data_IF_145734065574
#
_entry.id   IF_145734065574
#
_cell.length_a   1.000
_cell.length_b   1.000
_cell.length_c   1.000
_cell.angle_alpha   90.00
_cell.angle_beta   90.00
_cell.angle_gamma   90.00
#
_symmetry.space_group_name_H-M   'P 1'
#
loop_
_entity.id
_entity.type
_entity.pdbx_description
1 polymer ?
#
# COMPACT_ATOMS: atom_id res chain seq x y z
N UNK A 1 6.90 -9.66 -9.22
CA UNK A 1 7.92 -9.84 -8.54
C UNK A 1 7.91 -10.71 -7.71
N UNK A 2 9.39 -12.01 -7.78
CA UNK A 2 9.67 -13.73 -7.33
C UNK A 2 8.98 -13.33 -6.16
N UNK A 3 7.85 -13.94 -5.52
CA UNK A 3 7.79 -13.85 -4.18
C UNK A 3 7.86 -14.87 -3.19
N UNK A 4 9.25 -15.90 -3.69
CA UNK A 4 9.71 -16.70 -2.81
C UNK A 4 8.99 -17.46 -2.08
N UNK A 5 8.34 -17.99 -2.64
CA UNK A 5 7.53 -19.25 -1.78
C UNK A 5 7.90 -20.68 -1.97
N UNK A 6 7.58 -21.24 -0.80
CA UNK A 6 7.77 -22.86 -1.07
C UNK A 6 6.94 -23.43 -2.15
N UNK A 7 7.36 -24.57 -2.38
CA UNK A 7 6.81 -25.67 -3.03
C UNK A 7 4.90 -25.63 -3.22
N UNK A 8 4.89 -25.68 -1.38
CA UNK A 8 3.44 -25.57 -0.47
C UNK A 8 2.80 -24.51 -1.07
N UNK A 9 3.41 -23.34 -0.19
CA UNK A 9 3.05 -21.84 -0.91
C UNK A 9 2.56 -21.35 -2.29
N UNK A 10 3.41 -22.19 -3.32
CA UNK A 10 2.45 -21.83 -4.45
C UNK A 10 1.88 -22.39 -4.67
N UNK A 11 1.54 -24.05 -5.00
CA UNK A 11 -0.18 -24.45 -5.01
C UNK A 11 -0.99 -23.73 -4.26
N UNK A 12 -0.85 -23.71 -2.91
CA UNK A 12 -1.87 -23.08 -2.51
C UNK A 12 -2.15 -21.06 -3.27
N UNK A 13 -1.15 -20.47 -3.51
CA UNK A 13 -0.98 -19.17 -4.46
C UNK A 13 -1.61 -19.64 -5.24
N UNK A 14 -1.85 -20.81 -6.19
CA UNK A 14 -2.47 -20.65 -7.42
C UNK A 14 -4.37 -21.37 -7.16
N UNK A 15 -4.71 -22.07 -6.15
CA UNK A 15 -5.75 -22.16 -5.37
C UNK A 15 -6.54 -21.15 -4.71
N UNK A 16 -6.00 -20.25 -4.32
CA UNK A 16 -6.13 -18.99 -3.43
C UNK A 16 -6.26 -17.30 -3.60
N UNK A 17 -5.84 -17.58 -5.04
CA UNK A 17 -4.82 -15.99 -5.35
C UNK A 17 -5.54 -15.64 -6.67
N UNK A 18 -6.29 -14.83 -7.31
CA UNK A 18 -6.57 -14.16 -8.33
C UNK A 18 -5.68 -14.50 -9.39
N UNK A 19 -4.60 -13.37 -8.72
CA UNK A 19 -2.76 -12.94 -9.44
C UNK A 19 -2.84 -14.21 -10.08
N UNK A 20 -2.38 -15.65 -9.27
CA UNK A 20 -2.23 -16.99 -10.00
C UNK A 20 -2.56 -17.24 -11.09
N UNK A 21 -4.03 -17.30 -11.18
CA UNK A 21 -5.10 -18.11 -11.85
C UNK A 21 -4.42 -16.84 -13.30
N UNK A 22 -4.57 -15.44 -13.19
CA UNK A 22 -4.39 -14.72 -14.37
C UNK A 22 -3.01 -14.90 -14.63
N UNK A 23 -1.82 -15.03 -14.25
CA UNK A 23 -0.70 -15.17 -14.32
C UNK A 23 -0.46 -16.41 -15.18
N UNK A 24 -1.16 -17.66 -15.04
CA UNK A 24 -0.74 -18.60 -15.08
C UNK A 24 -1.79 -18.85 -16.56
N UNK A 25 -2.74 -18.15 -16.95
CA UNK A 25 -3.94 -18.67 -17.51
C UNK A 25 -4.91 -19.41 -17.47
N UNK A 26 -5.24 -19.38 -16.31
CA UNK A 26 -6.04 -21.25 -15.57
C UNK A 26 -7.33 -20.05 -15.63
N UNK A 27 -8.46 -21.20 -15.76
CA UNK A 27 -9.90 -20.72 -15.40
C UNK A 27 -9.95 -20.31 -13.85
N UNK A 28 -11.17 -20.02 -13.23
CA UNK A 28 -11.38 -19.29 -12.30
C UNK A 28 -11.81 -20.62 -11.26
N UNK A 29 -12.10 -21.42 -12.15
CA UNK A 29 -12.80 -22.47 -11.29
C UNK A 29 -11.65 -24.26 -11.38
N UNK A 30 -10.60 -23.60 -11.77
CA UNK A 30 -9.23 -24.82 -11.96
C UNK A 30 -8.96 -24.75 -10.06
N UNK A 31 -8.79 -26.19 -10.18
CA UNK A 31 -8.90 -26.77 -8.68
C UNK A 31 -6.93 -26.98 -8.41
N UNK A 32 -6.00 -26.51 -9.04
CA UNK A 32 -4.89 -25.90 -8.82
C UNK A 32 -3.95 -27.64 -8.91
N UNK A 33 -2.66 -27.60 -8.58
CA UNK A 33 -1.60 -28.90 -8.34
C UNK A 33 -1.66 -28.82 -7.03
N UNK A 34 -1.03 -30.91 -7.37
CA UNK A 34 -0.29 -30.88 -5.54
C UNK A 34 0.78 -30.56 -5.55
N UNK A 35 1.15 -29.93 -4.61
CA UNK A 35 2.89 -29.36 -4.20
C UNK A 35 4.02 -30.12 -4.93
N UNK A 36 3.83 -31.46 -5.02
CA UNK A 36 4.75 -32.24 -4.87
C UNK A 36 5.20 -32.29 -6.52
N UNK A 37 3.98 -32.09 -6.98
CA UNK A 37 4.47 -32.10 -8.94
C UNK A 37 6.04 -30.60 -8.97
N UNK A 38 5.37 -29.66 -8.38
CA UNK A 38 6.66 -28.85 -8.33
C UNK A 38 8.05 -29.21 -7.96
N UNK A 39 8.21 -29.85 -6.86
CA UNK A 39 8.92 -30.57 -6.42
C UNK A 39 9.85 -31.86 -7.43
N UNK A 40 9.04 -32.99 -7.33
CA UNK A 40 9.65 -34.03 -8.41
C UNK A 40 9.57 -33.24 -10.11
N UNK A 41 9.28 -32.40 -10.35
CA UNK A 41 9.28 -31.84 -11.50
C UNK A 41 10.89 -31.39 -11.93
N UNK A 42 11.39 -30.56 -10.51
CA UNK A 42 12.84 -29.63 -10.27
C UNK A 42 13.42 -31.11 -10.08
N UNK A 43 13.31 -32.31 -9.50
CA UNK A 43 13.78 -33.27 -8.85
C UNK A 43 14.45 -33.95 -10.98
N UNK A 44 13.32 -33.77 -11.04
CA UNK A 44 13.66 -34.96 -12.60
C UNK A 44 14.54 -33.90 -13.49
N UNK A 45 14.09 -32.90 -13.35
CA UNK A 45 14.99 -31.57 -14.32
C UNK A 45 16.69 -31.54 -13.68
N UNK A 46 16.75 -31.57 -12.57
CA UNK A 46 17.82 -31.77 -11.95
C UNK A 46 18.91 -32.92 -12.62
N UNK A 47 18.40 -34.20 -12.03
CA UNK A 47 18.45 -35.60 -11.69
C UNK A 47 19.31 -36.18 -13.80
N UNK A 48 18.29 -35.47 -14.88
CA UNK A 48 18.56 -35.57 -15.83
C UNK A 48 19.47 -34.41 -16.69
N UNK A 49 19.61 -33.21 -16.18
CA UNK A 49 20.38 -32.36 -16.73
C UNK A 49 19.76 -31.15 -17.47
N UNK A 50 18.24 -31.86 -17.48
CA UNK A 50 17.10 -30.98 -18.29
C UNK A 50 16.87 -29.03 -18.26
N UNK A 51 18.43 -28.92 -17.32
CA UNK A 51 17.81 -27.35 -17.06
C UNK A 51 18.11 -26.00 -18.34
N UNK A 52 18.99 -26.49 -19.39
CA UNK A 52 19.20 -25.81 -20.86
C UNK A 52 18.11 -25.95 -21.60
N UNK A 53 17.56 -27.06 -21.85
CA UNK A 53 16.38 -27.47 -22.56
C UNK A 53 15.49 -27.01 -22.35
N UNK A 54 15.04 -27.26 -20.83
CA UNK A 54 13.13 -25.90 -20.23
C UNK A 54 13.68 -25.01 -20.55
N UNK A 55 15.11 -24.13 -20.46
CA UNK A 55 14.95 -22.64 -20.94
C UNK A 55 14.85 -22.96 -22.52
N UNK A 56 15.29 -23.28 -22.98
CA UNK A 56 15.44 -23.37 -24.43
C UNK A 56 14.20 -23.44 -25.07
N UNK A 57 13.02 -23.96 -24.77
CA UNK A 57 11.68 -24.71 -24.39
C UNK A 57 10.34 -23.71 -24.36
N UNK A 58 10.93 -22.89 -23.14
CA UNK A 58 10.25 -21.66 -22.61
C UNK A 58 10.85 -20.37 -23.38
N UNK A 59 11.85 -20.72 -23.85
CA UNK A 59 12.46 -19.09 -24.94
C UNK A 59 11.72 -19.26 -26.39
N UNK A 60 11.50 -20.10 -26.63
CA UNK A 60 10.72 -20.98 -27.85
C UNK A 60 9.53 -20.06 -27.91
N UNK A 61 8.80 -20.94 -26.79
CA UNK A 61 7.18 -20.48 -26.39
C UNK A 61 7.15 -18.99 -26.39
N UNK A 62 8.16 -18.32 -25.69
CA UNK A 62 8.05 -16.62 -25.48
C UNK A 62 8.50 -16.00 -26.73
N UNK A 63 9.33 -16.80 -27.88
CA UNK A 63 9.52 -15.99 -28.71
C UNK A 63 8.37 -16.08 -30.44
N UNK A 64 8.33 -17.64 -30.33
CA UNK A 64 6.67 -17.72 -30.82
C UNK A 64 5.15 -16.35 -30.42
N UNK A 65 5.16 -16.04 -28.95
CA UNK A 65 4.28 -15.19 -28.42
C UNK A 65 4.76 -13.56 -28.99
N UNK A 66 5.56 -13.64 -29.32
CA UNK A 66 6.25 -12.29 -29.45
C UNK A 66 7.28 -11.57 -28.20
N UNK A 67 6.73 -12.18 -27.04
CA UNK A 67 7.55 -11.55 -26.26
C UNK A 67 9.06 -11.65 -25.74
N UNK A 68 9.62 -12.32 -26.82
CA UNK A 68 11.23 -12.45 -26.56
C UNK A 68 11.75 -12.23 -28.48
N UNK A 69 12.39 -10.90 -28.56
CA UNK A 69 12.99 -10.22 -29.73
C UNK A 69 13.87 -11.31 -30.12
N UNK A 70 14.50 -11.24 -31.38
CA UNK A 70 15.99 -11.99 -32.08
C UNK A 70 17.06 -11.01 -31.87
N UNK A 71 17.89 -10.73 -31.87
CA UNK A 71 18.96 -9.55 -31.81
C UNK A 71 19.01 -9.01 -30.45
N UNK A 72 18.07 -9.07 -29.46
CA UNK A 72 18.35 -7.99 -28.44
C UNK A 72 19.32 -8.50 -27.36
N UNK A 73 19.94 -7.37 -26.65
CA UNK A 73 20.96 -7.61 -26.20
C UNK A 73 20.75 -8.05 -24.46
N UNK A 74 21.29 -9.68 -24.28
CA UNK A 74 20.83 -10.36 -23.60
C UNK A 74 21.69 -9.69 -22.47
N UNK A 75 21.14 -9.56 -21.47
CA UNK A 75 21.58 -8.87 -20.14
C UNK A 75 21.14 -10.17 -19.31
N UNK A 76 21.63 -11.24 -18.87
CA UNK A 76 21.61 -12.61 -18.10
C UNK A 76 21.91 -12.35 -16.80
N UNK A 77 22.54 -10.89 -16.06
CA UNK A 77 22.66 -10.57 -14.85
C UNK A 77 21.28 -10.30 -14.56
N UNK A 78 21.08 -11.02 -13.59
CA UNK A 78 19.84 -10.56 -12.60
C UNK A 78 19.79 -9.67 -11.84
N UNK A 79 20.87 -8.51 -11.11
CA UNK A 79 20.71 -7.39 -11.16
C UNK A 79 20.11 -6.49 -12.04
N UNK A 80 20.16 -6.80 -13.09
CA UNK A 80 19.78 -5.99 -14.31
C UNK A 80 18.15 -6.09 -14.49
N UNK A 81 17.91 -6.95 -14.65
CA UNK A 81 16.52 -7.39 -14.51
C UNK A 81 15.86 -6.64 -13.24
N UNK A 82 16.07 -7.41 -12.12
CA UNK A 82 16.12 -6.90 -10.54
C UNK A 82 15.72 -5.67 -10.99
N UNK A 83 16.83 -4.21 -11.04
CA UNK A 83 17.08 -3.51 -11.20
C UNK A 83 15.39 -2.84 -12.25
N UNK A 84 15.46 -3.20 -13.31
CA UNK A 84 14.08 -2.71 -14.73
C UNK A 84 12.85 -2.81 -13.38
N UNK A 85 12.70 -4.36 -13.28
CA UNK A 85 11.17 -4.59 -12.14
C UNK A 85 10.59 -3.67 -11.41
N UNK A 86 12.08 -3.10 -10.45
CA UNK A 86 12.48 -2.30 -9.30
C UNK A 86 11.31 -1.09 -9.22
N UNK A 87 12.08 -0.56 -11.12
CA UNK A 87 11.99 1.10 -11.49
C UNK A 87 10.43 1.10 -12.07
N UNK A 88 9.86 0.00 -12.63
CA UNK A 88 8.40 -0.62 -13.34
C UNK A 88 7.30 -0.45 -11.78
N UNK A 89 7.89 -1.37 -11.07
CA UNK A 89 6.96 -1.21 -9.74
C UNK A 89 6.68 -0.22 -8.90
N UNK A 90 7.95 0.19 -8.94
CA UNK A 90 8.00 1.41 -7.97
C UNK A 90 6.86 2.68 -8.78
N UNK A 91 7.12 2.91 -10.04
CA UNK A 91 6.07 3.61 -10.93
C UNK A 91 4.84 3.31 -10.85
N UNK A 92 4.62 1.94 -11.18
CA UNK A 92 2.86 1.36 -10.58
C UNK A 92 2.31 1.67 -9.06
N UNK A 93 3.08 1.24 -8.68
CA UNK A 93 2.83 2.01 -7.00
C UNK A 93 2.35 3.65 -6.87
N UNK A 94 3.48 4.11 -7.13
CA UNK A 94 3.18 5.25 -7.37
C UNK A 94 1.81 5.85 -8.02
N UNK A 95 1.41 5.24 -8.95
CA UNK A 95 0.35 5.59 -9.96
C UNK A 95 -1.11 5.22 -9.30
N UNK A 96 -0.80 4.00 -8.93
CA UNK A 96 -2.03 3.05 -8.13
C UNK A 96 -2.45 3.74 -6.56
N UNK A 97 -1.48 4.27 -6.05
CA UNK A 97 -1.83 4.98 -4.76
C UNK A 97 -2.12 6.22 -4.95
N UNK A 98 -2.14 7.20 -6.05
CA UNK A 98 -3.49 8.66 -6.20
C UNK A 98 -4.32 7.58 -6.72
N UNK A 99 -4.00 6.70 -7.41
CA UNK A 99 -5.71 6.48 -7.99
C UNK A 99 -6.48 5.79 -6.69
N UNK A 100 -5.97 4.62 -5.87
CA UNK A 100 -6.39 4.94 -4.81
C UNK A 100 -6.95 5.29 -4.10
N UNK A 101 -6.46 6.40 -3.46
CA UNK A 101 -6.54 7.58 -2.72
C UNK A 101 -7.45 8.79 -3.41
N UNK A 102 -7.78 8.73 -4.68
CA UNK A 102 -8.75 9.48 -5.24
C UNK A 102 -9.93 8.47 -5.02
N UNK A 103 -10.18 7.36 -5.22
CA UNK A 103 -11.36 6.31 -5.44
C UNK A 103 -12.11 6.44 -4.11
N UNK A 104 -11.00 6.38 -2.98
CA UNK A 104 -11.51 6.10 -1.17
C UNK A 104 -11.98 7.62 -1.23
N UNK A 105 -11.58 8.69 -1.56
CA UNK A 105 -11.78 10.07 -1.34
C UNK A 105 -13.12 10.39 -2.22
N UNK A 106 -13.59 9.62 -3.30
CA UNK A 106 -14.74 9.48 -4.41
C UNK A 106 -16.09 8.84 -3.19
N UNK A 107 -15.32 8.07 -2.47
CA UNK A 107 -16.29 6.94 -1.83
C UNK A 107 -17.19 7.20 -0.53
N UNK A 108 -15.57 8.66 -0.09
CA UNK A 108 -15.86 9.34 1.23
C UNK A 108 -16.83 9.98 1.65
N UNK A 109 -16.43 11.51 0.37
CA UNK A 109 -16.57 12.65 -0.31
C UNK A 109 -17.04 13.26 -1.06
N UNK A 110 -18.07 12.71 -2.21
CA UNK A 110 -17.90 12.96 -3.31
C UNK A 110 -17.97 13.88 -4.14
N UNK A 111 -19.35 15.09 -3.37
CA UNK A 111 -19.65 16.23 -3.56
C UNK A 111 -17.60 16.91 -3.35
N UNK A 112 -16.85 16.92 -2.15
CA UNK A 112 -15.65 17.60 -2.65
C UNK A 112 -14.63 17.54 -3.42
N UNK A 113 -14.66 15.60 -3.56
CA UNK A 113 -13.91 15.53 -4.31
C UNK A 113 -14.20 16.32 -5.85
N UNK A 114 -15.43 16.63 -6.15
CA UNK A 114 -16.11 17.18 -7.20
C UNK A 114 -15.81 18.67 -7.77
N UNK A 115 -15.79 19.23 -6.37
CA UNK A 115 -15.08 20.50 -6.44
C UNK A 115 -13.91 20.67 -6.64
N UNK A 116 -12.74 19.95 -6.20
CA UNK A 116 -11.47 19.97 -5.86
C UNK A 116 -10.67 18.99 -7.08
N UNK A 117 -11.32 18.63 -7.62
CA UNK A 117 -10.45 17.66 -8.85
C UNK A 117 -11.12 18.73 -9.95
N UNK A 118 -10.34 18.21 -11.13
CA UNK A 118 -10.17 18.61 -12.73
C UNK A 118 -10.91 16.84 -13.04
N UNK A 119 -12.11 16.62 -12.30
CA UNK A 119 -12.92 15.07 -13.08
C UNK A 119 -12.75 14.60 -13.79
N UNK A 120 -12.91 15.66 -14.87
CA UNK A 120 -12.33 14.99 -16.79
C UNK A 120 -11.27 14.86 -16.72
N UNK A 121 -9.85 15.26 -16.32
CA UNK A 121 -8.94 15.16 -16.65
C UNK A 121 -7.98 14.00 -15.67
N UNK A 122 -8.71 13.82 -14.65
CA UNK A 122 -8.18 12.89 -13.67
C UNK A 122 -8.59 11.53 -14.01
N UNK A 123 -9.85 11.56 -14.41
CA UNK A 123 -10.91 10.02 -14.94
C UNK A 123 -10.06 9.91 -16.13
N UNK A 124 -9.76 10.22 -16.91
CA UNK A 124 -8.74 9.79 -18.30
C UNK A 124 -7.52 9.25 -17.97
N UNK A 125 -6.89 9.60 -16.72
CA UNK A 125 -5.70 9.21 -16.50
C UNK A 125 -5.93 8.02 -15.09
N UNK A 126 -6.44 8.12 -14.73
CA UNK A 126 -7.10 7.29 -13.23
C UNK A 126 -8.05 6.20 -13.63
N UNK A 127 -8.68 6.39 -14.69
CA UNK A 127 -9.81 5.27 -14.87
C UNK A 127 -9.52 3.66 -14.99
N UNK A 128 -8.68 3.66 -15.11
CA UNK A 128 -8.10 2.25 -15.81
C UNK A 128 -7.19 1.82 -14.61
N UNK A 129 -7.02 1.20 -14.18
CA UNK A 129 -5.98 0.48 -12.67
C UNK A 129 -3.92 0.24 -13.74
N UNK A 130 -3.84 1.16 -13.52
CA UNK A 130 -2.00 1.13 -13.89
C UNK A 130 -1.24 -0.13 -13.33
N UNK A 131 -0.61 -0.54 -14.51
CA UNK A 131 -0.15 -1.72 -14.44
C UNK A 131 1.36 -1.60 -15.47
N UNK A 132 2.36 -2.49 -15.21
CA UNK A 132 3.81 -2.52 -15.62
C UNK A 132 3.54 -2.55 -16.99
N UNK A 133 2.61 -3.38 -17.56
CA UNK A 133 2.45 -3.89 -19.08
C UNK A 133 1.94 -2.85 -20.00
N UNK A 134 1.72 -1.49 -19.28
CA UNK A 134 0.79 -0.63 -20.20
C UNK A 134 1.62 0.58 -20.08
N UNK A 135 2.76 0.30 -19.44
CA UNK A 135 3.63 1.73 -18.62
C UNK A 135 4.79 1.91 -20.61
N UNK A 136 4.85 3.52 -20.69
CA UNK A 136 5.80 3.77 -21.73
C UNK A 136 7.09 2.90 -21.84
N UNK A 137 8.16 2.41 -22.53
CA UNK A 137 9.41 1.86 -22.91
C UNK A 137 10.36 2.80 -22.68
N UNK A 138 10.49 4.07 -23.27
CA UNK A 138 11.43 5.48 -22.93
C UNK A 138 11.30 5.50 -21.39
N UNK A 139 12.50 5.12 -20.61
CA UNK A 139 12.81 5.90 -19.70
C UNK A 139 12.30 7.49 -19.60
N UNK A 140 12.37 8.17 -20.49
CA UNK A 140 12.15 9.78 -20.51
C UNK A 140 10.97 9.82 -20.26
N UNK A 141 10.15 9.13 -20.77
CA UNK A 141 8.61 9.11 -20.98
C UNK A 141 8.27 8.62 -18.89
N UNK A 142 8.74 7.28 -18.74
CA UNK A 142 8.27 6.93 -17.16
C UNK A 142 9.09 8.23 -16.64
N UNK A 143 10.29 8.86 -16.71
CA UNK A 143 10.06 9.88 -15.59
C UNK A 143 9.14 11.13 -15.71
N UNK A 144 8.68 11.45 -17.00
CA UNK A 144 7.64 12.16 -17.20
C UNK A 144 6.64 11.68 -16.33
N UNK A 145 6.03 10.34 -16.41
CA UNK A 145 5.23 10.17 -15.81
C UNK A 145 5.37 9.95 -14.59
N UNK A 146 6.45 9.30 -13.88
CA UNK A 146 6.51 9.74 -12.41
C UNK A 146 6.48 10.96 -11.99
N UNK A 147 6.60 12.22 -12.21
CA UNK A 147 6.30 13.33 -11.95
C UNK A 147 5.48 13.99 -11.86
N UNK A 148 4.25 13.55 -13.22
CA UNK A 148 3.03 13.74 -13.22
C UNK A 148 2.28 12.85 -11.70
N UNK A 149 2.60 11.88 -11.40
CA UNK A 149 1.99 11.00 -10.12
C UNK A 149 1.98 12.14 -9.02
N UNK A 150 3.64 12.29 -9.41
CA UNK A 150 4.10 13.09 -8.00
C UNK A 150 3.39 14.07 -7.71
N UNK A 151 2.98 15.07 -8.64
CA UNK A 151 2.45 16.15 -8.47
C UNK A 151 0.77 16.26 -8.34
N UNK A 152 0.47 14.92 -9.06
CA UNK A 152 -1.16 14.55 -8.84
C UNK A 152 -1.26 14.27 -7.52
N UNK A 153 -0.48 14.04 -6.49
CA UNK A 153 -0.35 13.39 -5.55
C UNK A 153 -0.08 14.28 -4.32
N UNK A 154 0.77 15.27 -4.55
CA UNK A 154 1.20 16.11 -3.90
C UNK A 154 -0.43 17.50 -3.99
N UNK A 155 -0.77 17.54 -5.22
CA UNK A 155 -1.86 18.91 -5.13
C UNK A 155 -3.10 17.91 -4.20
N UNK A 156 -3.38 16.66 -4.82
CA UNK A 156 -4.42 15.97 -3.66
C UNK A 156 -3.95 16.09 -2.36
N UNK A 157 -3.19 15.98 -1.75
CA UNK A 157 -3.06 15.74 -0.32
C UNK A 157 -3.11 17.30 0.09
N UNK A 158 -2.50 18.06 -0.63
CA UNK A 158 -2.27 19.63 -0.14
C UNK A 158 -4.18 20.11 -0.26
N UNK A 159 -4.74 19.43 -1.26
CA UNK A 159 -5.86 20.14 -1.05
C UNK A 159 -6.99 19.26 0.51
N UNK A 160 -6.35 17.94 0.70
CA UNK A 160 -6.80 17.72 1.82
C UNK A 160 -6.55 18.46 3.09
N UNK A 161 -5.66 18.45 3.48
CA UNK A 161 -4.88 19.38 3.95
C UNK A 161 -5.42 20.63 4.53
N UNK A 162 -5.41 21.45 3.17
CA UNK A 162 -6.51 22.84 3.01
C UNK A 162 -7.97 22.46 4.09
N UNK A 163 -8.54 21.50 3.45
CA UNK A 163 -9.67 21.37 3.63
C UNK A 163 -10.16 21.00 4.98
N UNK A 164 -9.17 20.22 5.89
CA UNK A 164 -9.23 19.28 7.18
C UNK A 164 -8.62 21.06 8.42
N UNK A 165 -7.61 21.55 7.62
CA UNK A 165 -7.65 23.04 8.37
C UNK A 165 -8.88 24.17 8.53
N UNK A 166 -9.15 24.53 7.19
CA UNK A 166 -10.51 25.29 7.25
C UNK A 166 -11.47 24.18 8.57
N UNK A 167 -11.36 23.37 8.49
CA UNK A 167 -12.78 22.43 9.29
C UNK A 167 -12.57 22.72 10.72
N UNK A 168 -10.98 22.22 10.89
CA UNK A 168 -10.49 22.89 12.35
C UNK A 168 -10.65 24.19 12.65
N UNK A 169 -10.15 24.91 12.10
CA UNK A 169 -10.81 26.65 11.77
C UNK A 169 -12.07 26.80 12.71
N UNK A 170 -13.03 26.32 12.09
CA UNK A 170 -14.48 26.42 12.00
C UNK A 170 -14.87 25.83 13.46
N UNK A 171 -14.48 24.56 14.10
CA UNK A 171 -14.63 24.11 14.95
C UNK A 171 -13.98 24.96 15.98
N UNK A 172 -12.78 25.42 16.32
CA UNK A 172 -12.01 26.25 17.09
C UNK A 172 -13.05 27.60 17.38
N UNK A 173 -13.59 28.02 16.19
CA UNK A 173 -14.88 29.24 16.67
C UNK A 173 -15.56 28.83 17.02
N UNK A 174 -16.54 27.91 16.89
CA UNK A 174 -17.65 27.33 17.28
C UNK A 174 -17.60 27.07 18.80
N UNK A 175 -16.54 26.52 19.49
CA UNK A 175 -16.41 26.26 20.73
C UNK A 175 -16.46 27.55 21.63
N UNK A 176 -17.50 27.57 22.23
CA UNK A 176 -18.23 28.56 22.75
C UNK A 176 -17.18 29.36 23.99
N UNK A 177 -16.72 30.66 23.99
CA UNK A 177 -15.44 31.21 24.95
C UNK A 177 -16.28 30.71 26.35
N UNK A 178 -17.09 30.47 26.71
CA UNK A 178 -17.80 30.24 27.99
C UNK A 178 -17.63 29.02 28.69
N UNK A 179 -16.76 28.31 28.51
CA UNK A 179 -16.19 27.29 28.76
C UNK A 179 -15.25 27.50 29.85
N UNK A 180 -14.41 28.33 28.86
CA UNK A 180 -12.84 28.47 29.32
C UNK A 180 -13.20 29.85 30.51
N UNK A 181 -14.18 30.47 30.99
CA UNK A 181 -14.30 31.63 32.38
C UNK A 181 -14.86 30.54 33.13
N UNK A 182 -15.37 29.34 33.35
CA UNK A 182 -15.52 28.41 34.44
C UNK A 182 -14.18 27.94 34.96
N UNK A 183 -13.06 27.65 33.94
CA UNK A 183 -12.12 27.44 34.83
C UNK A 183 -11.21 28.18 35.60
N UNK A 184 -11.73 29.65 35.54
CA UNK A 184 -10.75 30.66 36.00
C UNK A 184 -11.85 31.19 37.16
N UNK A 185 -12.48 31.06 37.18
CA UNK A 185 -13.23 31.47 39.06
C UNK A 185 -13.46 30.55 39.75
N UNK A 186 -12.16 29.16 40.21
CA UNK A 186 -12.54 28.30 41.39
C UNK A 186 -10.84 28.36 41.61
N UNK A 187 -10.34 29.23 42.50
CA UNK A 187 -9.06 29.07 43.27
C UNK A 187 -9.47 28.53 44.76
N UNK A 188 -8.85 27.26 45.34
CA UNK A 188 -8.95 26.82 45.88
C UNK A 188 -9.79 26.49 47.41
N UNK A 189 -10.97 25.53 47.38
CA UNK A 189 -11.48 24.40 48.65
C UNK A 189 -10.09 23.90 48.94
N UNK A 190 -9.18 24.31 50.05
CA UNK A 190 -8.94 23.75 51.00
C UNK A 190 -9.69 23.20 51.76
N UNK A 191 -9.63 21.61 51.11
CA UNK A 191 -10.33 20.63 52.48
C UNK A 191 -9.81 20.07 53.27
N UNK A 192 -10.31 20.43 54.55
CA UNK A 192 -10.30 20.17 55.59
C UNK A 192 -9.98 18.99 56.57
N UNK A 193 -8.83 18.46 56.49
CA UNK A 193 -8.25 17.66 57.10
C UNK A 193 -8.46 16.63 58.26
N UNK A 194 -9.09 16.37 58.96
CA UNK A 194 -9.30 15.75 59.95
C UNK A 194 -8.32 14.81 60.97
N UNK A 195 -7.59 15.13 61.83
CA UNK A 195 -6.61 14.18 62.23
C UNK A 195 -6.87 14.71 63.79
N UNK A 196 -7.52 14.19 64.67
CA UNK A 196 -7.10 12.71 65.19
C UNK A 196 -7.49 12.80 66.61
N UNK A 197 -8.71 12.17 67.37
CA UNK A 197 -8.84 12.04 68.64
C UNK A 197 -8.01 10.65 68.71
N UNK A 198 -7.28 11.40 70.19
CA UNK A 198 -6.56 10.48 70.95
C UNK A 198 -6.41 11.25 72.51
N UNK A 199 -6.39 10.39 73.76
CA UNK A 199 -7.03 10.53 74.89
C UNK A 199 -6.12 11.41 75.80
N UNK A 200 -6.67 11.97 77.31
CA UNK A 200 -6.21 12.53 78.20
C UNK A 200 -5.02 12.17 78.95
N UNK A 201 -4.30 12.59 79.22
CA UNK A 201 -3.26 11.75 80.34
C UNK A 201 -3.45 12.54 82.05
N UNK A 202 -4.24 11.73 82.50
CA UNK A 202 -4.13 11.90 83.80
C UNK A 202 -2.99 11.55 84.96
N UNK A 203 -1.70 12.14 85.16
CA UNK A 203 -1.34 12.26 86.70
C UNK A 203 -0.65 13.56 87.01
N UNK A 204 -1.12 13.72 88.03
CA UNK A 204 -0.22 14.34 89.19
C UNK A 204 -1.08 14.17 90.33
N UNK A 205 -0.98 12.97 90.69
CA UNK A 205 0.11 13.29 91.97
C UNK A 205 -0.62 12.97 93.37
N UNK A 206 -0.53 12.00 94.09
CA UNK A 206 -0.98 11.88 95.93
C UNK A 206 -0.81 10.23 96.44
N UNK A 207 0.34 9.97 96.93
CA UNK A 207 0.65 8.91 98.37
C UNK A 207 0.80 7.35 97.87
#
# INVERSE_FOLDING_TARGET
>A
MAENLTDRQAAEAVRDRLSWAYALGLELTDTGFDFTVLSQFRTRVVEHHLKEKVLDLLLERLTEQGLVGAGGKQRTDSTHIVSAVRGLNRLELAGESVRAAVEALTVAAPHWVAGVLDVPGWSHRYDTRIDTWRMPSSTTKRDQLALTYARNGFALLSAVYSALRTLAARAARGADPAHRAAAELHPHRRTRRSRGGGPPDQDRGGR
#
